data_IF_061022253815
#
_entry.id   IF_061022253815
#
_cell.length_a   1.000
_cell.length_b   1.000
_cell.length_c   1.000
_cell.angle_alpha   90.00
_cell.angle_beta   90.00
_cell.angle_gamma   90.00
#
_symmetry.space_group_name_H-M   'P 1'
#
loop_
_entity.id
_entity.type
_entity.pdbx_description
1 polymer ?
#
# COMPACT_ATOMS: atom_id res chain seq x y z
N UNK A 1 -9.20 36.02 2.93
CA UNK A 1 -9.99 35.03 2.45
C UNK A 1 -10.81 34.76 3.11
N UNK A 2 -12.29 35.24 2.52
CA UNK A 2 -13.53 34.73 3.16
C UNK A 2 -13.96 33.51 4.17
N UNK A 3 -14.21 33.84 5.13
CA UNK A 3 -14.81 32.68 6.07
C UNK A 3 -16.08 31.92 5.72
N UNK A 4 -16.91 32.01 5.03
CA UNK A 4 -18.33 32.37 5.16
C UNK A 4 -19.23 31.46 3.30
N UNK A 5 -18.32 30.21 3.23
CA UNK A 5 -18.76 29.49 2.15
C UNK A 5 -18.91 28.07 2.74
N UNK A 6 -18.83 27.75 4.03
CA UNK A 6 -18.98 26.12 4.41
C UNK A 6 -20.31 25.95 5.35
N UNK A 7 -21.67 26.60 4.84
CA UNK A 7 -23.17 25.97 5.09
C UNK A 7 -23.99 26.35 4.34
N UNK A 8 -24.55 24.79 3.82
CA UNK A 8 -25.21 24.01 3.13
C UNK A 8 -24.79 22.44 3.55
N UNK A 9 -25.67 21.81 3.05
CA UNK A 9 -25.82 20.39 3.33
C UNK A 9 -24.53 19.66 1.93
N UNK A 10 -23.65 18.83 2.44
CA UNK A 10 -22.55 18.16 1.67
C UNK A 10 -23.08 18.41 0.35
N UNK A 11 -21.83 18.80 -0.17
CA UNK A 11 -22.60 18.52 -1.82
C UNK A 11 -23.03 16.82 -2.65
N UNK A 12 -22.65 15.77 -2.16
CA UNK A 12 -22.38 14.47 -2.13
C UNK A 12 -23.06 13.80 -1.13
N UNK A 13 -23.90 12.49 -1.44
CA UNK A 13 -24.18 11.90 -0.55
C UNK A 13 -23.54 11.39 0.56
N UNK A 14 -24.13 11.50 1.80
CA UNK A 14 -23.67 11.49 3.34
C UNK A 14 -21.93 10.61 3.01
N UNK A 15 -22.35 9.59 2.16
CA UNK A 15 -21.18 8.05 2.75
C UNK A 15 -20.02 8.74 1.18
N UNK A 16 -20.29 9.75 0.54
CA UNK A 16 -19.18 10.37 -0.10
C UNK A 16 -18.42 11.57 0.16
N UNK A 17 -19.08 12.17 0.89
CA UNK A 17 -18.69 13.25 1.45
C UNK A 17 -17.75 12.44 2.88
N UNK A 18 -17.88 11.36 3.76
CA UNK A 18 -17.46 10.85 4.43
C UNK A 18 -15.76 9.95 4.04
N UNK A 19 -16.14 9.29 2.71
CA UNK A 19 -15.13 8.84 1.68
C UNK A 19 -13.87 10.18 1.74
N UNK A 20 -14.25 11.15 0.92
CA UNK A 20 -13.95 12.37 0.72
C UNK A 20 -12.76 12.95 1.98
N UNK A 21 -13.33 12.94 3.28
CA UNK A 21 -13.00 13.47 4.06
C UNK A 21 -11.54 12.24 4.85
N UNK A 22 -11.91 10.81 4.90
CA UNK A 22 -11.39 10.08 4.68
C UNK A 22 -10.21 10.02 4.05
N UNK A 23 -9.83 10.29 3.31
CA UNK A 23 -8.68 10.62 1.54
C UNK A 23 -8.10 11.67 2.22
N UNK A 24 -8.46 12.77 2.48
CA UNK A 24 -7.73 14.10 2.94
C UNK A 24 -6.96 14.01 3.95
N UNK A 25 -7.47 13.30 4.89
CA UNK A 25 -7.15 13.70 6.31
C UNK A 25 -6.39 12.62 7.10
N UNK A 26 -7.17 11.54 6.56
CA UNK A 26 -6.66 10.03 7.10
C UNK A 26 -5.57 9.20 6.22
N UNK A 27 -5.62 9.48 4.98
CA UNK A 27 -5.21 8.69 3.92
C UNK A 27 -5.80 7.36 4.03
N UNK A 28 -6.44 6.79 4.83
CA UNK A 28 -6.73 5.50 5.57
C UNK A 28 -8.14 5.42 5.67
N UNK A 29 -9.15 4.26 5.60
CA UNK A 29 -10.56 3.84 5.97
C UNK A 29 -10.14 2.47 6.07
N UNK A 30 -11.89 2.13 6.96
CA UNK A 30 -12.66 0.60 6.73
C UNK A 30 -12.78 0.66 5.47
N UNK A 31 -13.07 -0.42 4.43
CA UNK A 31 -14.33 -0.73 3.92
C UNK A 31 -14.87 -2.14 4.03
N UNK A 32 -16.14 -1.74 4.44
CA UNK A 32 -16.71 -3.22 4.62
C UNK A 32 -17.12 -3.77 3.29
N UNK A 33 -17.16 -5.35 3.70
CA UNK A 33 -17.24 -5.88 2.57
C UNK A 33 -17.83 -7.24 2.89
N UNK A 34 -19.18 -7.11 3.34
CA UNK A 34 -20.40 -8.02 3.30
C UNK A 34 -20.50 -8.42 2.49
N UNK A 35 -20.89 -9.50 2.53
CA UNK A 35 -21.81 -10.28 0.69
C UNK A 35 -20.07 -10.40 -0.40
N UNK A 36 -19.00 -10.72 0.08
CA UNK A 36 -17.91 -11.45 -0.68
C UNK A 36 -17.41 -12.44 0.11
N UNK A 37 -17.46 -13.64 -0.16
CA UNK A 37 -16.54 -14.88 -0.01
C UNK A 37 -14.94 -14.70 -0.38
N UNK A 38 -14.78 -14.05 -1.19
CA UNK A 38 -13.63 -14.20 -2.07
C UNK A 38 -12.20 -13.89 -1.08
N UNK A 39 -12.58 -13.27 -0.10
CA UNK A 39 -11.73 -13.09 1.10
C UNK A 39 -10.97 -14.28 1.51
N UNK A 40 -11.78 -15.23 2.47
CA UNK A 40 -11.27 -16.26 3.02
C UNK A 40 -10.45 -17.14 2.14
N UNK A 41 -11.19 -17.36 0.78
CA UNK A 41 -9.78 -18.80 0.31
C UNK A 41 -8.41 -18.20 0.23
N UNK A 42 -7.81 -17.31 -0.19
CA UNK A 42 -6.60 -16.77 -0.01
C UNK A 42 -5.92 -16.71 1.03
N UNK A 43 -6.67 -17.12 2.05
CA UNK A 43 -5.78 -16.96 3.32
C UNK A 43 -5.32 -18.19 3.34
N UNK A 44 -5.97 -19.34 2.75
CA UNK A 44 -5.82 -20.67 2.87
C UNK A 44 -4.17 -20.87 1.91
N UNK A 45 -3.76 -19.77 1.24
CA UNK A 45 -2.72 -19.80 0.02
C UNK A 45 -1.15 -19.74 1.13
N UNK A 46 -1.59 -18.99 2.60
CA UNK A 46 -0.67 -19.11 3.58
C UNK A 46 0.07 -20.35 3.91
N UNK A 47 0.17 -21.08 3.54
CA UNK A 47 0.09 -22.70 3.66
C UNK A 47 1.92 -22.83 2.93
N UNK A 48 1.83 -21.70 1.95
CA UNK A 48 3.44 -21.26 0.88
C UNK A 48 4.39 -20.94 1.77
N UNK A 49 4.19 -20.50 2.83
CA UNK A 49 4.80 -20.19 4.04
C UNK A 49 5.43 -21.60 4.77
N UNK A 50 4.55 -22.13 5.05
CA UNK A 50 4.97 -23.79 5.36
C UNK A 50 5.66 -24.70 5.00
N UNK A 51 6.05 -24.45 4.02
CA UNK A 51 7.09 -25.16 2.89
C UNK A 51 8.35 -24.71 3.60
N UNK A 52 9.56 -26.10 3.57
CA UNK A 52 10.67 -25.79 3.98
C UNK A 52 11.54 -25.03 3.35
N UNK A 53 12.21 -24.35 4.44
CA UNK A 53 13.29 -23.03 3.89
C UNK A 53 14.14 -23.38 2.90
N UNK A 54 14.63 -24.89 2.87
CA UNK A 54 15.14 -25.18 0.88
C UNK A 54 14.21 -25.56 -0.09
N UNK A 55 13.06 -25.34 0.30
CA UNK A 55 12.50 -25.34 -0.84
C UNK A 55 11.67 -23.88 -1.34
N UNK A 56 11.70 -22.78 -0.69
CA UNK A 56 11.60 -21.64 -0.59
C UNK A 56 12.73 -20.89 -1.29
N UNK A 57 14.17 -21.18 -0.34
CA UNK A 57 15.18 -20.45 -0.73
C UNK A 57 15.55 -20.63 -2.18
N UNK A 58 15.38 -21.25 -3.69
CA UNK A 58 15.50 -20.88 -4.72
C UNK A 58 14.82 -19.71 -5.21
N UNK A 59 13.51 -19.44 -4.96
CA UNK A 59 12.79 -17.94 -5.24
C UNK A 59 13.66 -17.09 -4.47
N UNK A 60 14.09 -17.02 -3.33
CA UNK A 60 15.18 -15.36 -2.98
C UNK A 60 15.61 -15.30 -4.12
N UNK A 61 15.68 -14.12 -5.25
CA UNK A 61 16.45 -13.93 -6.33
C UNK A 61 17.33 -12.77 -5.88
N UNK A 62 17.04 -11.93 -4.97
CA UNK A 62 16.90 -10.37 -4.67
C UNK A 62 16.14 -9.78 -5.10
N UNK A 63 15.45 -9.87 -6.41
CA UNK A 63 14.30 -8.93 -6.85
C UNK A 63 13.09 -8.81 -6.52
N UNK A 64 12.13 -7.77 -6.54
CA UNK A 64 11.46 -7.34 -5.52
C UNK A 64 10.43 -7.86 -5.71
N UNK A 65 10.33 -8.94 -7.06
CA UNK A 65 8.72 -10.00 -7.60
C UNK A 65 9.52 -11.12 -6.85
N UNK A 66 8.98 -12.01 -6.54
CA UNK A 66 9.21 -13.16 -5.84
C UNK A 66 9.39 -13.26 -4.42
N UNK A 67 10.16 -14.02 -4.21
CA UNK A 67 10.35 -14.43 -2.46
C UNK A 67 11.40 -13.67 -2.14
N UNK A 68 10.93 -13.40 -0.81
CA UNK A 68 12.17 -12.59 0.32
C UNK A 68 11.95 -13.46 1.56
N UNK A 69 12.88 -13.72 1.81
CA UNK A 69 13.60 -14.53 3.35
C UNK A 69 13.42 -13.75 4.24
N UNK A 70 13.09 -14.14 5.59
CA UNK A 70 13.21 -13.07 6.83
C UNK A 70 14.25 -12.85 6.93
N UNK A 71 14.75 -11.04 7.10
CA UNK A 71 15.65 -10.02 7.11
C UNK A 71 16.13 -10.17 5.57
N UNK A 72 15.54 -9.99 5.04
CA UNK A 72 15.75 -9.66 3.41
C UNK A 72 15.77 -8.68 3.30
N UNK A 73 15.40 -7.25 4.12
CA UNK A 73 15.27 -5.82 4.12
C UNK A 73 15.31 -4.89 5.14
N UNK A 74 15.63 -4.32 5.06
CA UNK A 74 16.78 -3.10 6.28
C UNK A 74 15.42 -2.13 6.40
N UNK A 75 15.13 -2.49 7.77
CA UNK A 75 13.78 -1.92 8.35
C UNK A 75 14.03 -0.20 8.96
N UNK A 76 15.61 0.24 9.42
CA UNK A 76 15.90 1.16 9.62
C UNK A 76 17.51 1.83 9.94
N UNK A 77 17.63 2.85 10.55
CA UNK A 77 18.88 3.57 9.80
C UNK A 77 20.22 2.83 10.29
N UNK A 78 19.96 1.97 11.87
CA UNK A 78 20.75 0.86 12.31
C UNK A 78 20.98 -0.31 11.74
N UNK A 79 20.43 -0.55 10.57
CA UNK A 79 20.95 -1.65 9.33
C UNK A 79 20.31 -2.75 10.07
N UNK A 80 19.20 -2.79 10.68
CA UNK A 80 18.26 -3.88 11.53
C UNK A 80 17.52 -4.04 10.18
N UNK A 81 17.63 -5.67 10.51
CA UNK A 81 16.57 -6.56 9.22
C UNK A 81 15.31 -6.86 9.78
N UNK A 82 14.23 -6.87 9.34
CA UNK A 82 13.07 -7.16 9.14
C UNK A 82 12.81 -8.61 9.68
N UNK A 83 11.80 -9.12 10.23
CA UNK A 83 11.55 -10.21 10.43
C UNK A 83 10.10 -10.92 9.88
N UNK A 84 10.08 -10.68 8.64
CA UNK A 84 9.36 -11.09 7.50
C UNK A 84 9.64 -11.54 6.52
N UNK A 85 8.62 -12.36 6.19
CA UNK A 85 8.80 -13.09 5.31
C UNK A 85 7.70 -13.10 4.30
N UNK A 86 8.07 -12.62 2.79
CA UNK A 86 7.36 -12.20 1.90
C UNK A 86 7.05 -12.85 0.74
N UNK A 87 6.02 -12.95 -0.10
CA UNK A 87 5.90 -13.15 -1.58
C UNK A 87 5.52 -11.86 -2.39
N UNK A 88 5.86 -11.79 -3.08
CA UNK A 88 5.46 -10.50 -4.01
C UNK A 88 5.10 -11.36 -5.76
N UNK A 89 3.78 -11.18 -5.72
CA UNK A 89 3.64 -12.13 -7.20
C UNK A 89 3.15 -10.50 -8.01
N UNK A 90 3.61 -10.42 -9.15
CA UNK A 90 3.14 -9.04 -9.89
C UNK A 90 2.20 -8.87 -10.81
N UNK A 91 0.81 -8.29 -11.01
CA UNK A 91 -0.69 -8.82 -11.52
C UNK A 91 -0.21 -9.24 -12.91
N UNK A 92 0.75 -9.06 -13.23
CA UNK A 92 1.29 -9.33 -14.98
C UNK A 92 1.27 -10.96 -15.05
N UNK A 93 1.81 -11.39 -13.78
CA UNK A 93 2.45 -12.81 -13.55
C UNK A 93 1.19 -13.26 -13.08
N UNK A 94 0.34 -12.71 -13.13
CA UNK A 94 -0.86 -13.48 -12.47
C UNK A 94 -1.43 -13.29 -13.80
N UNK A 95 -2.35 -12.11 -14.04
CA UNK A 95 -3.19 -11.82 -15.07
C UNK A 95 -2.87 -12.29 -16.78
N UNK A 96 -1.50 -12.36 -17.28
CA UNK A 96 -0.70 -12.86 -18.47
C UNK A 96 -0.71 -13.69 -18.65
N UNK A 97 -0.86 -14.51 -19.75
CA UNK A 97 -0.51 -15.83 -20.32
C UNK A 97 0.90 -15.66 -20.23
N UNK A 98 1.66 -16.54 -20.53
CA UNK A 98 2.99 -16.42 -20.78
C UNK A 98 4.16 -15.64 -20.03
N UNK A 99 3.58 -15.10 -19.51
CA UNK A 99 4.53 -13.89 -18.19
C UNK A 99 4.36 -14.56 -17.34
N UNK A 100 5.36 -15.45 -16.54
CA UNK A 100 5.64 -16.13 -15.01
C UNK A 100 6.93 -16.06 -14.56
N UNK A 101 7.24 -15.61 -13.33
CA UNK A 101 8.04 -15.36 -12.53
C UNK A 101 8.13 -16.80 -11.69
N UNK A 102 9.65 -17.05 -12.16
CA UNK A 102 9.68 -19.06 -10.95
C UNK A 102 8.57 -18.48 -9.24
N UNK A 103 7.80 -19.61 -9.02
CA UNK A 103 6.77 -19.46 -7.46
C UNK A 103 7.06 -21.55 -7.63
N UNK A 104 6.57 -21.40 -6.35
CA UNK A 104 6.11 -22.80 -6.45
C UNK A 104 4.88 -23.59 -6.72
N UNK A 105 4.96 -25.03 -6.79
CA UNK A 105 4.04 -25.52 -7.14
C UNK A 105 2.32 -25.33 -6.40
N UNK A 106 2.37 -24.88 -5.17
CA UNK A 106 0.91 -24.25 -4.72
C UNK A 106 0.95 -23.17 -5.30
N UNK A 107 1.37 -22.09 -5.67
CA UNK A 107 1.42 -21.00 -5.98
C UNK A 107 0.72 -20.89 -7.77
N UNK A 108 1.13 -22.09 -8.36
CA UNK A 108 1.12 -22.41 -9.90
C UNK A 108 -0.54 -22.76 -9.91
N UNK A 109 -0.67 -23.83 -8.86
CA UNK A 109 -1.67 -24.36 -9.05
C UNK A 109 -3.14 -23.28 -8.68
N UNK A 110 -2.93 -22.40 -7.73
CA UNK A 110 -3.54 -21.32 -7.52
C UNK A 110 -3.89 -20.36 -8.22
N UNK A 111 -3.61 -20.41 -9.26
CA UNK A 111 -3.90 -19.30 -10.89
C UNK A 111 -5.15 -18.33 -10.49
N UNK A 112 -5.58 -19.30 -10.71
CA UNK A 112 -7.65 -18.91 -10.85
C UNK A 112 -7.40 -18.10 -9.46
N UNK A 113 -7.73 -18.34 -8.84
CA UNK A 113 -7.68 -17.52 -7.58
C UNK A 113 -7.01 -16.77 -7.16
N UNK A 114 -5.54 -16.73 -7.46
CA UNK A 114 -5.05 -15.13 -7.50
C UNK A 114 -5.87 -14.43 -8.40
N UNK A 115 -6.20 -15.18 -10.05
CA UNK A 115 -6.93 -13.93 -11.11
C UNK A 115 -7.71 -13.45 -10.53
N UNK A 116 -8.73 -14.22 -9.62
CA UNK A 116 -10.36 -13.44 -9.02
C UNK A 116 -9.75 -12.59 -7.91
N UNK A 117 -8.97 -12.89 -7.09
CA UNK A 117 -8.65 -11.55 -6.21
C UNK A 117 -8.26 -10.50 -6.71
N UNK A 118 -6.86 -10.69 -7.73
CA UNK A 118 -6.65 -9.62 -8.44
C UNK A 118 -7.36 -8.44 -8.77
N UNK A 119 -8.27 -9.44 -9.70
CA UNK A 119 -9.60 -8.48 -10.26
C UNK A 119 -10.19 -8.01 -9.32
N UNK A 120 -10.88 -8.42 -8.54
CA UNK A 120 -12.01 -8.15 -7.18
C UNK A 120 -11.24 -6.92 -6.59
N UNK A 121 -9.43 -6.66 -5.94
CA UNK A 121 -9.15 -6.00 -5.51
C UNK A 121 -9.22 -4.98 -6.22
N UNK A 122 -8.93 -4.82 -7.79
CA UNK A 122 -8.41 -3.95 -8.53
C UNK A 122 -9.69 -3.06 -9.29
N UNK A 123 -11.07 -4.01 -8.94
CA UNK A 123 -12.51 -2.90 -9.16
C UNK A 123 -12.61 -2.51 -7.82
N UNK A 124 -12.63 -2.94 -6.91
CA UNK A 124 -12.25 -2.31 -6.17
C UNK A 124 -11.65 -0.81 -6.00
N UNK A 125 -10.53 -1.21 -6.03
CA UNK A 125 -9.66 0.27 -6.30
C UNK A 125 -9.69 1.60 -7.33
N UNK A 126 -10.61 0.90 -8.54
CA UNK A 126 -10.72 1.55 -9.38
C UNK A 126 -12.68 2.14 -8.73
N UNK A 127 -13.54 1.45 -7.96
CA UNK A 127 -14.42 2.03 -7.52
C UNK A 127 -14.17 3.17 -6.76
N UNK A 128 -13.67 3.34 -5.74
CA UNK A 128 -12.67 3.96 -5.12
C UNK A 128 -12.28 5.05 -5.57
N UNK A 129 -11.38 5.15 -6.55
CA UNK A 129 -10.66 6.13 -8.05
C UNK A 129 -11.78 6.76 -8.44
N UNK A 130 -12.88 6.28 -9.30
CA UNK A 130 -14.38 6.61 -9.54
C UNK A 130 -14.70 7.45 -8.61
N UNK A 131 -15.06 6.90 -7.37
CA UNK A 131 -15.66 8.11 -6.56
C UNK A 131 -14.75 9.66 -6.15
N UNK A 132 -13.71 9.06 -6.56
CA UNK A 132 -12.84 10.62 -5.83
C UNK A 132 -13.00 11.37 -7.27
N UNK A 133 -12.71 10.74 -8.74
CA UNK A 133 -12.71 11.98 -9.96
C UNK A 133 -14.11 12.40 -9.77
N UNK A 134 -15.13 11.77 -9.15
CA UNK A 134 -16.50 12.44 -9.25
C UNK A 134 -16.37 13.68 -7.82
N UNK A 135 -15.22 13.35 -6.77
CA UNK A 135 -15.37 14.28 -5.87
C UNK A 135 -14.66 15.60 -5.87
N UNK A 136 -13.63 15.34 -7.05
CA UNK A 136 -12.83 16.36 -7.21
C UNK A 136 -12.89 16.80 -8.85
N UNK A 137 -14.17 16.65 -9.18
CA UNK A 137 -14.34 16.89 -10.69
C UNK A 137 -13.58 16.78 -11.69
N UNK A 138 -12.80 15.65 -11.75
CA UNK A 138 -12.00 15.08 -12.99
C UNK A 138 -12.89 14.21 -13.92
N UNK A 139 -12.77 14.20 -14.79
CA UNK A 139 -13.19 13.61 -16.26
C UNK A 139 -13.30 12.18 -15.74
N UNK A 140 -14.58 11.69 -15.74
CA UNK A 140 -14.92 9.93 -15.72
C UNK A 140 -13.65 9.46 -16.64
N UNK A 141 -13.11 8.54 -16.05
CA UNK A 141 -12.53 7.44 -16.55
C UNK A 141 -10.88 8.25 -16.03
N UNK A 142 -10.49 9.09 -15.91
CA UNK A 142 -9.14 9.73 -15.78
C UNK A 142 -7.96 8.57 -15.08
N UNK A 143 -8.63 8.26 -13.66
CA UNK A 143 -7.89 7.52 -13.23
C UNK A 143 -8.23 5.72 -13.67
N UNK A 144 -9.25 5.38 -13.98
CA UNK A 144 -9.17 4.16 -14.92
C UNK A 144 -8.51 4.07 -16.22
N UNK A 145 -8.03 4.77 -16.72
CA UNK A 145 -7.00 4.84 -17.71
C UNK A 145 -5.64 5.04 -17.42
N UNK A 146 -4.78 5.34 -16.08
CA UNK A 146 -3.80 5.52 -15.66
C UNK A 146 -3.56 4.70 -14.94
N UNK A 147 -4.86 3.25 -14.34
CA UNK A 147 -4.57 2.02 -13.77
C UNK A 147 -5.51 0.93 -14.73
N UNK A 148 -5.37 0.61 -16.14
CA UNK A 148 -5.70 -0.39 -17.00
C UNK A 148 -4.87 -1.25 -16.72
N UNK A 149 -5.82 -2.36 -16.12
CA UNK A 149 -5.67 -3.91 -15.52
C UNK A 149 -4.66 -4.54 -16.91
N UNK A 150 -4.79 -4.43 -17.74
CA UNK A 150 -4.49 -4.96 -19.53
C UNK A 150 -3.50 -4.52 -19.18
N UNK A 151 -2.60 -3.12 -18.99
CA UNK A 151 -1.79 -3.03 -19.43
C UNK A 151 -0.89 -3.01 -18.06
N UNK A 152 1.26 -2.62 -18.64
CA UNK A 152 1.68 -3.13 -17.42
C UNK A 152 2.24 -2.50 -16.52
N UNK A 153 1.99 -2.57 -15.59
CA UNK A 153 2.23 -1.75 -14.22
C UNK A 153 2.88 -2.58 -12.89
N UNK A 154 3.19 -1.80 -11.86
CA UNK A 154 4.36 -2.48 -10.82
C UNK A 154 3.02 -3.38 -9.60
N UNK A 155 1.75 -3.17 -10.14
CA UNK A 155 0.35 -3.94 -9.40
C UNK A 155 1.08 -4.98 -9.00
N UNK A 156 0.71 -5.24 -7.47
CA UNK A 156 1.05 -7.21 -7.56
C UNK A 156 0.43 -7.13 -6.29
N UNK A 157 0.01 -8.26 -5.44
CA UNK A 157 -0.53 -9.29 -4.78
C UNK A 157 0.68 -9.52 -3.68
N UNK A 158 0.84 -9.40 -2.32
CA UNK A 158 1.51 -9.37 -1.58
C UNK A 158 1.21 -10.64 -0.30
N UNK A 159 1.40 -11.59 -0.14
CA UNK A 159 1.82 -12.53 0.95
C UNK A 159 2.85 -12.15 2.12
N UNK A 160 2.56 -11.85 3.06
CA UNK A 160 3.27 -11.18 3.89
C UNK A 160 3.39 -11.95 5.66
N UNK A 161 4.22 -12.61 5.99
CA UNK A 161 4.28 -13.40 7.28
C UNK A 161 5.31 -12.47 7.90
N UNK A 162 4.63 -11.70 9.28
CA UNK A 162 5.51 -11.41 10.51
C UNK A 162 5.56 -12.61 11.63
N UNK A 163 6.96 -12.81 11.67
CA UNK A 163 7.38 -14.41 12.56
C UNK A 163 6.80 -13.60 13.87
N UNK A 164 6.61 -14.28 15.08
CA UNK A 164 6.20 -14.26 16.64
C UNK A 164 7.09 -13.90 17.17
N UNK A 165 6.78 -12.72 17.86
CA UNK A 165 8.11 -12.00 18.89
C UNK A 165 8.35 -12.06 20.39
N UNK A 166 9.55 -12.70 21.04
CA UNK A 166 9.36 -12.95 22.83
C UNK A 166 9.50 -11.44 22.75
N UNK A 167 8.82 -11.54 24.13
CA UNK A 167 9.04 -10.15 24.75
C UNK A 167 10.73 -9.29 24.95
N UNK A 168 11.79 -10.52 24.79
CA UNK A 168 12.85 -9.95 24.67
C UNK A 168 13.61 -9.71 23.23
N UNK A 169 12.45 -9.17 22.40
CA UNK A 169 12.99 -8.78 21.17
C UNK A 169 11.63 -7.66 20.07
N UNK A 170 11.89 -6.22 20.65
CA UNK A 170 10.77 -5.72 20.60
C UNK A 170 10.98 -4.34 19.46
N UNK A 171 11.79 -5.22 18.65
CA UNK A 171 11.60 -4.49 17.47
C UNK A 171 10.33 -4.68 16.51
N UNK A 172 10.64 -3.28 16.11
CA UNK A 172 9.52 -2.91 14.80
C UNK A 172 9.29 -3.74 14.03
N UNK A 173 8.49 -4.63 13.11
CA UNK A 173 8.54 -5.62 12.42
C UNK A 173 8.90 -4.91 10.86
N UNK A 174 8.07 -4.20 10.52
CA UNK A 174 8.28 -3.45 9.39
C UNK A 174 8.32 -1.44 9.44
N UNK A 175 9.72 -1.41 9.33
CA UNK A 175 9.40 0.35 9.51
C UNK A 175 8.65 1.40 8.49
N UNK A 176 8.81 2.59 9.16
CA UNK A 176 7.88 3.22 8.89
C UNK A 176 7.90 3.48 7.14
N UNK A 177 6.69 3.42 6.92
CA UNK A 177 7.03 3.70 5.21
C UNK A 177 5.48 4.41 5.21
N UNK A 178 5.17 4.90 3.84
CA UNK A 178 4.15 5.56 2.80
C UNK A 178 4.15 4.21 1.41
N UNK A 179 2.85 4.04 0.98
CA UNK A 179 2.65 3.19 -0.16
C UNK A 179 2.89 3.86 -1.44
N UNK A 180 4.01 3.15 -2.28
CA UNK A 180 4.42 4.06 -3.47
C UNK A 180 2.86 4.31 -4.77
N UNK A 181 2.31 3.48 -4.56
CA UNK A 181 1.04 3.01 -5.57
C UNK A 181 -0.28 4.46 -5.77
N UNK A 182 -1.48 4.03 -5.85
CA UNK A 182 -2.21 4.61 -5.61
C UNK A 182 -3.14 4.57 -4.87
N UNK A 183 -3.15 3.24 -4.24
CA UNK A 183 -4.38 2.06 -3.58
C UNK A 183 -3.88 0.95 -3.05
N UNK A 184 -4.12 1.10 -1.93
CA UNK A 184 -3.42 -0.50 -1.07
C UNK A 184 -4.83 -1.23 -0.51
N UNK A 185 -5.42 -2.36 -0.78
CA UNK A 185 -6.22 -3.09 0.04
C UNK A 185 -5.75 -4.37 0.90
N UNK A 186 -6.14 -3.87 2.53
CA UNK A 186 -4.85 -4.74 2.76
C UNK A 186 -5.89 -5.87 3.86
N UNK A 187 -5.78 -6.80 4.17
CA UNK A 187 -6.22 -7.77 4.62
C UNK A 187 -5.63 -8.12 6.15
N UNK A 188 -5.85 -8.17 6.98
CA UNK A 188 -5.51 -8.91 8.22
C UNK A 188 -5.92 -9.02 9.09
N UNK A 189 -5.58 -10.26 9.97
CA UNK A 189 -6.15 -10.94 11.21
C UNK A 189 -6.04 -10.27 12.31
N UNK A 190 -4.93 -10.47 12.73
CA UNK A 190 -3.95 -9.65 14.17
C UNK A 190 -3.63 -8.07 13.82
N UNK A 191 -3.78 -7.85 14.96
CA UNK A 191 -3.27 -6.74 15.55
C UNK A 191 -1.44 -6.37 14.61
N UNK A 192 -0.86 -5.31 14.81
CA UNK A 192 0.37 -5.06 14.51
C UNK A 192 0.42 -3.58 13.53
N UNK A 193 -0.65 -3.23 12.66
CA UNK A 193 -0.80 -1.73 11.94
C UNK A 193 -0.68 -0.72 12.65
N UNK A 194 0.41 0.61 12.51
CA UNK A 194 -0.41 1.52 13.26
C UNK A 194 0.22 2.71 12.23
N UNK A 195 -0.66 3.88 12.32
CA UNK A 195 -0.68 4.69 11.50
C UNK A 195 -0.45 6.32 11.99
N UNK A 196 0.31 6.82 11.53
CA UNK A 196 0.67 8.09 12.17
C UNK A 196 -0.62 9.50 12.25
N UNK A 197 -0.85 9.86 13.20
CA UNK A 197 -2.59 10.85 13.67
C UNK A 197 -1.99 12.39 12.56
N UNK A 198 -3.05 12.17 11.66
CA UNK A 198 -3.13 13.62 10.97
C UNK A 198 -2.80 14.85 11.98
N UNK A 199 -1.88 16.08 11.39
CA UNK A 199 -1.61 16.93 12.27
C UNK A 199 -0.56 16.60 12.95
N UNK A 200 -0.06 15.52 12.92
CA UNK A 200 1.28 14.66 14.42
C UNK A 200 2.43 15.29 13.62
N UNK A 201 3.48 15.95 13.64
CA UNK A 201 4.92 15.56 13.19
C UNK A 201 6.23 14.91 13.05
N UNK A 202 6.37 14.25 12.56
CA UNK A 202 7.54 13.45 12.47
C UNK A 202 8.87 13.85 13.63
N UNK A 203 9.24 13.44 14.63
CA UNK A 203 10.27 13.56 15.26
C UNK A 203 10.17 13.00 16.78
N UNK A 204 8.99 13.12 17.72
CA UNK A 204 8.98 12.84 19.22
C UNK A 204 8.35 11.49 19.36
N UNK A 205 9.14 10.29 19.93
CA UNK A 205 9.22 9.02 19.99
C UNK A 205 7.77 8.42 20.94
N UNK A 206 6.64 9.52 20.34
CA UNK A 206 5.57 8.65 21.44
C UNK A 206 4.71 8.10 20.95
N UNK A 207 4.47 6.94 21.49
CA UNK A 207 4.09 5.44 21.17
C UNK A 207 2.28 6.23 21.21
N UNK A 208 1.89 7.48 21.39
CA UNK A 208 0.74 8.06 21.64
C UNK A 208 0.13 8.46 20.14
N UNK A 209 1.26 8.95 19.09
CA UNK A 209 1.05 9.09 17.87
C UNK A 209 0.47 8.59 16.83
N UNK A 210 0.63 7.07 17.30
CA UNK A 210 0.47 6.10 16.18
C UNK A 210 -0.19 5.48 16.68
N UNK A 211 -1.69 5.15 16.42
CA UNK A 211 -2.79 4.22 16.74
C UNK A 211 -2.83 3.18 16.29
N UNK A 212 -3.23 1.97 17.08
CA UNK A 212 -3.18 0.83 16.21
C UNK A 212 -4.50 0.91 15.23
N UNK A 213 -4.10 0.40 14.14
CA UNK A 213 -5.38 0.16 13.41
C UNK A 213 -5.62 -1.36 13.64
N UNK A 214 -6.88 -1.43 14.60
CA UNK A 214 -7.53 -2.89 14.81
C UNK A 214 -8.14 -3.36 13.63
N UNK A 215 -7.86 -4.99 12.80
CA UNK A 215 -8.49 -5.61 12.14
C UNK A 215 -9.74 -5.37 12.25
N UNK A 216 -10.72 -5.50 11.47
CA UNK A 216 -12.49 -5.65 12.07
C UNK A 216 -12.69 -6.82 10.78
N UNK A 217 -13.21 -7.54 11.30
CA UNK A 217 -13.78 -8.96 10.58
C UNK A 217 -15.00 -8.48 9.46
N UNK A 218 -14.82 -9.08 8.47
CA UNK A 218 -15.61 -8.40 7.02
C UNK A 218 -14.92 -6.80 6.44
N UNK A 219 -14.08 -6.44 6.95
CA UNK A 219 -13.17 -5.68 6.20
C UNK A 219 -11.85 -5.37 5.79
N UNK A 220 -11.60 -4.50 4.84
CA UNK A 220 -10.35 -4.49 4.37
C UNK A 220 -10.14 -2.84 4.47
N UNK A 221 -9.06 -3.04 4.75
CA UNK A 221 -8.15 -1.75 5.00
C UNK A 221 -7.70 -0.74 4.32
N UNK A 222 -8.09 0.22 4.09
CA UNK A 222 -7.90 0.89 2.39
C UNK A 222 -6.69 1.77 2.76
N UNK A 223 -5.76 2.04 2.08
CA UNK A 223 -4.14 3.00 2.19
C UNK A 223 -4.38 3.80 0.64
N UNK A 224 -4.18 4.88 1.05
CA UNK A 224 -3.93 6.15 -0.36
C UNK A 224 -2.22 6.11 -0.46
N UNK A 225 -1.89 6.02 -1.58
CA UNK A 225 -0.67 6.08 -1.63
C UNK A 225 -0.05 7.27 -2.49
N UNK A 226 1.62 7.28 -2.53
CA UNK A 226 2.58 8.68 -3.21
C UNK A 226 1.55 8.77 -4.34
N UNK A 227 1.66 8.07 -5.28
CA UNK A 227 1.03 8.66 -6.36
C UNK A 227 -0.36 8.98 -6.33
N UNK A 228 -1.15 9.12 -5.49
CA UNK A 228 -2.50 9.97 -5.37
C UNK A 228 -1.87 11.39 -4.79
N UNK A 229 -0.99 11.29 -4.15
CA UNK A 229 -0.16 12.60 -3.76
C UNK A 229 0.10 13.55 -4.61
N UNK A 230 0.58 12.49 -5.88
CA UNK A 230 1.48 13.76 -6.99
C UNK A 230 0.35 14.16 -7.81
N UNK A 231 -0.63 12.93 -8.18
CA UNK A 231 -1.43 13.66 -9.55
C UNK A 231 -2.60 14.72 -8.47
N UNK A 232 -2.80 14.76 -7.38
CA UNK A 232 -3.71 15.65 -6.54
C UNK A 232 -3.09 16.60 -5.97
N UNK A 233 -1.84 16.90 -6.17
CA UNK A 233 -0.64 18.04 -5.90
C UNK A 233 -1.14 17.75 -4.25
N UNK A 234 -1.10 16.79 -3.38
CA UNK A 234 -1.08 16.98 -1.83
C UNK A 234 -2.86 17.53 -1.00
N UNK A 235 -3.41 17.04 -2.22
CA UNK A 235 -5.00 17.48 -1.84
C UNK A 235 -5.75 15.79 -1.07
N UNK A 236 -4.92 15.01 -1.46
CA UNK A 236 -5.51 13.43 -1.43
C UNK A 236 -3.59 13.25 -0.50
N UNK A 237 -3.86 12.66 1.21
CA UNK A 237 -2.79 12.01 1.76
C UNK A 237 -2.24 10.96 1.47
N UNK A 238 -1.12 10.59 1.48
CA UNK A 238 -0.55 8.84 1.75
C UNK A 238 0.31 9.42 3.03
N UNK A 239 -0.54 8.41 4.10
CA UNK A 239 -0.12 8.87 5.52
C UNK A 239 0.93 7.48 5.85
N UNK A 240 1.95 7.96 6.66
CA UNK A 240 3.04 7.31 7.14
C UNK A 240 2.29 6.18 7.99
N UNK A 241 3.15 4.63 7.99
CA UNK A 241 2.71 3.43 8.59
C UNK A 241 3.80 3.14 9.19
N UNK A 242 3.54 1.87 10.23
CA UNK A 242 4.26 1.09 10.44
C UNK A 242 3.66 -0.37 10.60
N UNK A 243 4.63 -1.29 11.24
CA UNK A 243 4.12 -2.50 11.97
C UNK A 243 4.95 -3.22 12.95
N UNK A 244 3.94 -2.80 14.22
CA UNK A 244 5.30 -2.81 15.72
C UNK A 244 4.62 -4.50 15.79
N UNK A 245 4.84 -4.71 16.76
CA UNK A 245 4.86 -6.79 17.33
C UNK A 245 3.22 -6.51 17.91
N UNK A 246 2.41 -7.16 17.47
CA UNK A 246 0.97 -6.87 18.41
C UNK A 246 1.34 -7.15 19.79
N UNK A 247 0.30 -6.70 20.78
CA UNK A 247 0.26 -7.01 21.92
C UNK A 247 -0.79 -7.99 22.48
N UNK A 248 -0.16 -8.91 23.68
CA UNK A 248 -0.64 -9.35 24.39
C UNK A 248 -0.32 -11.26 23.53
N UNK A 249 -1.31 -11.97 24.07
CA UNK A 249 -1.04 -13.22 23.20
C UNK A 249 -0.52 -13.52 21.48
N UNK A 250 -1.13 -12.57 21.04
CA UNK A 250 -1.17 -12.30 19.92
C UNK A 250 0.68 -12.42 19.26
N UNK A 251 1.40 -11.57 20.26
CA UNK A 251 2.72 -11.55 19.45
C UNK A 251 3.70 -13.40 19.69
N UNK A 252 2.94 -13.71 20.31
CA UNK A 252 3.26 -15.48 20.37
C UNK A 252 2.90 -16.26 19.21
N UNK A 253 2.37 -15.89 18.12
CA UNK A 253 1.57 -16.28 17.07
C UNK A 253 2.28 -15.55 15.76
N UNK A 254 2.20 -16.60 14.30
CA UNK A 254 2.38 -16.28 13.01
C UNK A 254 1.42 -15.01 12.54
N UNK A 255 1.61 -13.90 11.84
CA UNK A 255 0.85 -12.78 11.79
C UNK A 255 0.95 -13.21 10.50
N UNK A 256 -0.28 -13.45 9.72
CA UNK A 256 -0.25 -12.69 8.07
C UNK A 256 -0.78 -11.42 7.50
N UNK A 257 -0.37 -11.20 6.33
CA UNK A 257 -1.67 -9.77 5.67
C UNK A 257 -1.11 -10.63 4.19
N UNK A 258 -2.45 -10.13 3.74
CA UNK A 258 -2.53 -10.42 2.32
C UNK A 258 -3.18 -8.74 1.63
N UNK A 259 -2.07 -8.55 0.52
CA UNK A 259 -2.24 -7.04 -0.11
C UNK A 259 -2.29 -7.11 -1.42
N UNK A 260 -3.42 -6.45 -1.77
CA UNK A 260 -2.82 -5.64 -3.37
C UNK A 260 -2.62 -4.69 -3.31
N UNK A 261 -1.89 -4.28 -4.00
CA UNK A 261 -1.09 -2.73 -4.34
C UNK A 261 -1.74 -2.52 -5.81
N UNK A 262 -2.28 -1.05 -5.48
CA UNK A 262 -3.11 -0.82 -7.22
C UNK A 262 -1.95 0.46 -7.57
N UNK A 263 -0.96 0.34 -8.58
CA UNK A 263 -0.41 1.46 -9.07
C UNK A 263 -0.76 2.01 -10.61
N UNK A 264 -0.16 3.43 -11.01
CA UNK A 264 -0.51 3.45 -12.24
C UNK A 264 0.39 2.30 -13.24
N UNK A 265 0.04 2.51 -14.74
CA UNK A 265 0.69 1.84 -15.66
C UNK A 265 2.16 2.33 -15.80
N UNK A 266 3.05 1.79 -15.60
CA UNK A 266 4.53 1.49 -16.18
C UNK A 266 5.19 3.01 -16.52
N UNK A 267 4.59 3.47 -17.41
CA UNK A 267 5.13 4.50 -18.56
C UNK A 267 4.41 5.95 -17.84
N UNK A 268 3.16 6.03 -16.97
CA UNK A 268 2.80 6.96 -16.13
C UNK A 268 3.61 8.04 -15.78
N UNK A 269 3.59 9.27 -16.09
CA UNK A 269 4.40 9.95 -15.43
C UNK A 269 3.77 10.41 -13.91
N UNK A 270 4.23 10.22 -12.62
CA UNK A 270 3.46 10.86 -11.64
C UNK A 270 3.50 12.27 -11.43
N UNK A 271 3.05 13.11 -11.67
CA UNK A 271 2.78 14.62 -11.89
C UNK A 271 1.48 14.65 -11.47
N UNK A 272 1.24 16.22 -11.29
CA UNK A 272 0.07 16.77 -10.49
C UNK A 272 -0.93 16.53 -12.41
N UNK A 273 -2.31 16.12 -12.08
CA UNK A 273 -3.57 15.95 -13.00
C UNK A 273 -3.55 17.85 -13.49
N UNK A 274 -4.43 17.24 -14.85
CA UNK A 274 -5.10 19.30 -14.52
C UNK A 274 -5.77 19.61 -14.15
N UNK A 275 -5.91 21.15 -14.34
CA UNK A 275 -6.84 21.67 -13.00
C UNK A 275 -8.31 21.34 -12.95
N UNK A 276 -9.19 20.93 -12.33
CA UNK A 276 -10.06 20.76 -11.83
C UNK A 276 -11.26 22.03 -11.14
N UNK A 277 -10.28 22.79 -10.56
CA UNK A 277 -11.13 23.39 -9.80
C UNK A 277 -10.68 22.89 -8.13
N UNK A 278 -10.21 21.96 -8.23
CA UNK A 278 -10.17 21.28 -6.73
C UNK A 278 -8.89 21.02 -6.34
N UNK A 279 -8.22 20.28 -7.50
CA UNK A 279 -6.42 20.17 -7.64
C UNK A 279 -6.01 21.48 -7.24
N UNK A 280 -5.08 21.43 -5.85
CA UNK A 280 -4.09 22.78 -5.33
C UNK A 280 -3.25 23.44 -6.81
N UNK A 281 -3.07 23.97 -7.05
CA UNK A 281 -2.10 24.68 -7.70
C UNK A 281 -0.83 24.65 -7.73
N UNK A 282 0.10 24.06 -8.57
CA UNK A 282 1.50 24.53 -7.72
C UNK A 282 1.76 25.91 -7.79
N UNK A 283 3.20 25.75 -6.43
CA UNK A 283 3.42 27.03 -6.31
C UNK A 283 4.16 27.88 -7.31
N UNK A 284 4.52 28.92 -7.78
CA UNK A 284 5.01 29.82 -8.53
C UNK A 284 6.94 29.02 -8.54
N UNK A 285 7.19 28.70 -10.42
CA UNK A 285 8.52 28.26 -10.28
C UNK A 285 8.47 26.77 -10.00
N UNK A 286 7.71 26.29 -9.13
CA UNK A 286 7.82 24.63 -9.03
C UNK A 286 7.75 24.00 -10.43
N UNK A 287 8.83 22.99 -10.55
CA UNK A 287 8.58 22.41 -11.87
C UNK A 287 8.96 20.98 -11.96
N UNK A 288 7.69 20.33 -11.25
CA UNK A 288 7.20 18.76 -11.04
C UNK A 288 8.53 17.79 -11.77
N UNK A 289 9.59 16.81 -11.27
CA UNK A 289 10.17 15.37 -11.92
C UNK A 289 9.39 15.17 -12.68
N UNK A 290 9.69 14.58 -13.83
CA UNK A 290 9.21 13.79 -14.80
C UNK A 290 10.01 12.71 -14.57
N UNK A 291 8.90 11.75 -13.89
CA UNK A 291 9.25 10.39 -13.54
C UNK A 291 8.29 9.47 -13.07
N UNK A 292 8.87 8.30 -14.36
CA UNK A 292 7.13 7.42 -14.45
C UNK A 292 7.12 6.59 -13.36
N UNK A 293 6.12 5.90 -13.47
CA UNK A 293 5.34 4.89 -11.97
C UNK A 293 6.81 4.03 -11.88
N UNK A 294 7.08 2.95 -12.93
CA UNK A 294 7.95 2.27 -13.21
C UNK A 294 9.50 2.82 -12.58
N UNK A 295 10.07 4.24 -12.74
CA UNK A 295 11.15 4.46 -12.79
C UNK A 295 11.04 5.12 -10.93
N UNK A 296 9.43 5.63 -10.16
CA UNK A 296 9.65 5.55 -9.01
C UNK A 296 9.42 4.61 -8.26
N UNK A 297 8.83 3.93 -8.63
CA UNK A 297 8.77 2.19 -7.86
C UNK A 297 10.49 1.78 -8.19
N UNK A 298 11.54 1.49 -9.22
CA UNK A 298 12.64 1.05 -9.13
C UNK A 298 13.17 1.90 -7.73
N UNK A 299 13.51 3.21 -7.77
CA UNK A 299 14.05 3.91 -7.06
C UNK A 299 13.77 3.75 -5.63
N UNK A 300 12.04 4.20 -5.50
CA UNK A 300 11.72 3.27 -3.96
C UNK A 300 12.23 2.12 -3.22
N UNK A 301 12.20 1.14 -4.35
CA UNK A 301 12.54 -0.23 -3.88
C UNK A 301 13.70 -0.81 -4.38
N UNK A 302 14.55 0.09 -4.59
CA UNK A 302 16.40 -0.27 -4.58
C UNK A 302 16.67 0.05 -3.35
N UNK A 303 16.30 1.39 -2.68
CA UNK A 303 17.15 2.03 -1.06
C UNK A 303 16.29 1.54 0.00
N UNK A 304 15.56 0.49 -0.28
CA UNK A 304 14.96 -0.99 1.21
C UNK A 304 16.20 -2.26 0.70
N UNK A 305 17.06 -2.63 -0.21
CA UNK A 305 17.81 -3.34 -0.16
C UNK A 305 18.52 -3.46 0.74
N UNK A 306 19.36 -4.81 1.06
CA UNK A 306 20.42 -4.78 1.95
C UNK A 306 21.96 -4.36 0.86
N UNK A 307 22.58 -3.87 1.29
CA UNK A 307 23.67 -3.93 0.56
C UNK A 307 23.34 -2.40 -0.51
N UNK A 308 22.31 -2.19 -0.50
CA UNK A 308 22.60 -0.86 -1.28
C UNK A 308 21.73 0.44 -0.53
N UNK A 309 21.47 0.35 0.99
CA UNK A 309 21.19 0.93 2.07
C UNK A 309 21.83 2.13 2.13
N UNK A 310 21.69 3.71 1.64
CA UNK A 310 22.30 4.69 2.21
C UNK A 310 22.15 5.92 3.29
N UNK A 311 21.12 5.34 4.63
CA UNK A 311 20.64 5.52 5.54
C UNK A 311 19.47 6.48 4.88
N UNK A 312 18.99 7.71 5.56
CA UNK A 312 17.21 7.57 5.97
C UNK A 312 16.29 7.38 4.89
N UNK A 313 15.80 6.25 5.20
CA UNK A 313 14.62 5.61 4.00
C UNK A 313 14.08 6.65 2.77
N UNK A 314 15.08 5.85 1.66
CA UNK A 314 14.91 6.28 -0.15
C UNK A 314 14.08 7.70 0.22
N UNK A 315 14.70 8.88 0.34
CA UNK A 315 13.74 10.24 0.04
C UNK A 315 12.72 10.41 1.54
N UNK A 316 13.13 11.75 1.79
CA UNK A 316 12.09 12.49 2.62
C UNK A 316 10.86 11.95 1.82
N UNK A 317 9.92 11.46 2.76
CA UNK A 317 8.11 11.07 2.21
C UNK A 317 7.95 12.79 1.02
N UNK A 318 7.71 12.34 -0.21
CA UNK A 318 7.47 13.63 -1.30
C UNK A 318 6.98 14.86 -0.50
N UNK A 319 7.79 16.24 -0.62
CA UNK A 319 7.26 17.41 -0.09
C UNK A 319 6.17 17.77 -0.12
N UNK A 320 4.84 16.97 -0.36
CA UNK A 320 3.79 17.08 -0.63
C UNK A 320 3.14 16.47 0.63
N UNK A 321 3.98 15.25 0.82
CA UNK A 321 3.33 14.56 2.08
C UNK A 321 2.99 15.72 3.41
N UNK A 322 2.54 16.57 3.30
CA UNK A 322 2.24 17.42 4.49
C UNK A 322 3.04 16.62 5.80
N UNK A 323 4.11 17.00 6.01
CA UNK A 323 4.40 16.52 7.87
C UNK A 323 3.56 18.02 8.90
#
# INVERSE_FOLDING_TARGET
MDKQAFREEPPFPEGTWRLFEACKHYGFFYLKLDHSEKGQQLLDLKKVFDLPSEEKRPYDTGQFLGYTAPGGTVIDRNGTRDRMEVWNLGKDDIMKPGYSIPKPPLLLDSQKTLQSFTQSCHEVALTILAALESLIDLPNGTFADLHRLSAESGDHVRFLKALPQPDTDRRTALGENTDFGSITVLFNRLSGLRVLEPGRQYGENHWEEWPWVQPQPGHAIIKLGDALVKFTNGLIRSNLHRVDPPLGIQKLVDRYSLIYFSRPRNDVVLKRLPDSGFIPSLADGVVEEELTSKEWIERRAAGKRHGKFKGPGTEKASPLVVV
#
